data_IF_065484193759
#
_entry.id   IF_065484193759
#
_cell.length_a   1.000
_cell.length_b   1.000
_cell.length_c   1.000
_cell.angle_alpha   90.00
_cell.angle_beta   90.00
_cell.angle_gamma   90.00
#
_symmetry.space_group_name_H-M   'P 1'
#
loop_
_entity.id
_entity.type
_entity.pdbx_description
1 polymer ?
#
# COMPACT_ATOMS: atom_id res chain seq x y z
N UNK A 1 24.08 12.62 16.42
CA UNK A 1 25.38 12.50 17.82
C UNK A 1 25.43 11.05 17.86
N UNK A 2 26.13 10.57 17.94
CA UNK A 2 26.08 9.00 18.37
C UNK A 2 25.85 9.31 19.90
N UNK A 3 26.06 9.88 20.66
CA UNK A 3 25.29 10.29 21.81
C UNK A 3 24.33 10.58 22.79
N UNK A 4 23.16 10.69 21.60
CA UNK A 4 21.73 10.85 21.67
C UNK A 4 21.05 9.74 22.60
N UNK A 5 20.74 9.47 24.10
CA UNK A 5 20.09 8.79 24.56
C UNK A 5 18.73 8.69 24.10
N UNK A 6 18.03 9.14 23.73
CA UNK A 6 16.61 9.12 23.31
C UNK A 6 16.75 8.09 21.92
N UNK A 7 17.46 7.67 21.19
CA UNK A 7 17.81 7.15 20.10
C UNK A 7 17.50 5.60 20.26
N UNK A 8 18.15 5.12 21.39
CA UNK A 8 18.58 3.58 22.25
C UNK A 8 17.57 3.23 22.31
N UNK A 9 16.10 3.93 23.12
CA UNK A 9 15.22 3.54 23.99
C UNK A 9 14.28 2.91 22.80
N UNK A 10 13.92 3.49 21.78
CA UNK A 10 12.73 3.00 20.91
C UNK A 10 13.71 1.53 19.60
N UNK A 11 14.79 1.57 19.78
CA UNK A 11 15.49 0.53 19.05
C UNK A 11 15.27 -0.86 19.29
N UNK A 12 13.94 -1.45 19.11
CA UNK A 12 13.67 -2.97 18.82
C UNK A 12 14.63 -3.63 18.00
N UNK A 13 15.53 -4.45 18.72
CA UNK A 13 16.03 -5.09 17.93
C UNK A 13 15.54 -6.51 18.00
N UNK A 14 14.60 -6.89 16.58
CA UNK A 14 13.78 -7.80 15.85
C UNK A 14 14.73 -8.89 15.88
N UNK A 15 14.29 -10.26 16.32
CA UNK A 15 14.82 -11.26 16.07
C UNK A 15 14.85 -12.18 14.51
N UNK A 16 14.05 -11.49 13.55
CA UNK A 16 13.41 -11.43 12.72
C UNK A 16 14.42 -10.26 11.64
N UNK A 17 15.15 -11.14 10.27
CA UNK A 17 16.12 -9.85 9.63
C UNK A 17 14.94 -9.31 8.69
N UNK A 18 13.96 -8.12 9.64
CA UNK A 18 13.57 -7.17 8.44
C UNK A 18 13.89 -6.08 8.41
N UNK A 19 13.90 -5.43 7.38
CA UNK A 19 14.44 -4.32 7.65
C UNK A 19 13.95 -2.87 8.73
N UNK A 20 14.04 -2.41 9.02
CA UNK A 20 13.21 -1.50 10.68
C UNK A 20 13.42 -0.42 10.24
N UNK A 21 12.79 0.62 9.51
CA UNK A 21 13.42 1.85 8.92
C UNK A 21 12.08 2.88 8.27
N UNK A 22 12.19 4.16 8.21
CA UNK A 22 11.49 4.54 7.02
C UNK A 22 12.60 4.62 5.91
N UNK A 23 11.80 4.13 4.68
CA UNK A 23 12.35 3.49 3.34
C UNK A 23 12.00 5.11 2.65
N UNK A 24 13.54 5.85 2.12
CA UNK A 24 13.20 7.23 0.76
C UNK A 24 12.62 6.57 -0.36
N UNK A 25 12.13 7.11 -1.27
CA UNK A 25 11.74 6.11 -2.71
C UNK A 25 12.89 5.39 -3.19
N UNK A 26 14.21 5.87 -3.45
CA UNK A 26 15.39 5.25 -3.34
C UNK A 26 15.18 3.94 -3.36
N UNK A 27 15.80 3.54 -1.63
CA UNK A 27 15.51 2.76 -0.98
C UNK A 27 14.15 1.73 -0.57
N UNK A 28 12.73 2.06 -1.18
CA UNK A 28 11.70 1.46 -0.64
C UNK A 28 11.92 0.46 -2.38
N UNK A 29 12.44 1.11 -3.47
CA UNK A 29 12.47 0.52 -4.67
C UNK A 29 13.51 -0.77 -4.64
N UNK A 30 14.48 -0.26 -4.28
CA UNK A 30 15.92 -1.29 -3.10
C UNK A 30 15.31 -2.63 -3.17
N UNK A 31 14.62 -2.58 -1.54
CA UNK A 31 13.37 -3.42 -0.82
C UNK A 31 12.81 -4.09 -1.99
N UNK A 32 12.19 -3.51 -3.11
CA UNK A 32 10.72 -4.55 -4.03
C UNK A 32 12.01 -5.30 -5.17
N UNK A 33 13.33 -5.08 -5.37
CA UNK A 33 14.12 -5.51 -6.45
C UNK A 33 15.05 -6.47 -5.08
N UNK A 34 15.14 -6.28 -4.11
CA UNK A 34 16.21 -7.38 -2.92
C UNK A 34 15.12 -8.49 -3.16
N UNK A 35 13.80 -8.05 -2.61
CA UNK A 35 12.69 -9.38 -2.95
C UNK A 35 12.56 -9.95 -3.99
N UNK A 36 12.69 -9.06 -5.45
CA UNK A 36 12.77 -9.47 -5.91
C UNK A 36 13.32 -11.00 -6.79
N UNK A 37 14.55 -10.83 -5.73
CA UNK A 37 15.99 -12.18 -6.08
C UNK A 37 15.06 -13.84 -5.63
N UNK A 38 14.22 -13.13 -4.63
CA UNK A 38 13.28 -14.82 -4.68
C UNK A 38 12.37 -14.93 -5.28
N UNK A 39 12.35 -14.92 -6.67
CA UNK A 39 11.33 -15.46 -7.25
C UNK A 39 10.02 -15.61 -7.71
N UNK A 40 9.33 -15.10 -6.11
CA UNK A 40 8.03 -15.44 -5.77
C UNK A 40 7.38 -13.88 -5.51
N UNK A 41 8.25 -12.93 -5.41
CA UNK A 41 8.08 -11.89 -4.62
C UNK A 41 8.82 -10.58 -6.02
N UNK A 42 7.82 -10.05 -6.49
CA UNK A 42 8.53 -8.46 -7.70
C UNK A 42 7.87 -7.62 -7.72
N UNK A 43 8.51 -6.38 -7.70
CA UNK A 43 8.26 -5.13 -7.83
C UNK A 43 8.43 -4.55 -9.54
N UNK A 44 7.53 -3.77 -9.76
CA UNK A 44 7.43 -3.34 -10.87
C UNK A 44 6.88 -1.54 -11.30
N UNK A 45 8.22 -1.01 -11.73
CA UNK A 45 7.56 0.49 -11.77
C UNK A 45 6.31 0.57 -12.82
N UNK A 46 5.51 1.59 -12.91
CA UNK A 46 4.32 1.99 -13.26
C UNK A 46 4.64 3.51 -13.51
N UNK A 47 4.71 3.91 -14.53
CA UNK A 47 4.36 5.36 -14.92
C UNK A 47 3.32 5.71 -14.57
N UNK A 48 2.36 6.50 -13.69
CA UNK A 48 1.23 7.25 -13.95
C UNK A 48 0.95 8.04 -14.95
N UNK A 49 0.06 8.12 -14.84
CA UNK A 49 -0.32 9.34 -15.93
C UNK A 49 -0.33 11.10 -15.47
N UNK A 50 -0.20 11.35 -14.18
CA UNK A 50 0.46 12.22 -13.11
C UNK A 50 1.81 12.48 -13.49
N UNK A 51 2.58 11.49 -14.05
CA UNK A 51 4.36 12.10 -13.75
C UNK A 51 4.83 11.71 -12.71
N UNK A 52 3.90 10.68 -11.73
CA UNK A 52 4.16 10.42 -10.25
C UNK A 52 4.81 8.77 -10.71
N UNK A 53 5.85 8.38 -10.48
CA UNK A 53 6.00 7.15 -10.49
C UNK A 53 6.00 6.37 -9.24
N UNK A 54 4.58 5.18 -9.45
CA UNK A 54 4.25 4.60 -8.23
C UNK A 54 5.13 3.75 -8.69
N UNK A 55 4.99 2.69 -7.33
CA UNK A 55 6.27 1.43 -6.93
C UNK A 55 5.21 0.17 -6.84
N UNK A 56 4.23 -0.50 -7.36
CA UNK A 56 3.28 -1.48 -6.84
C UNK A 56 4.61 -2.74 -6.55
N UNK A 57 4.53 -3.24 -6.05
CA UNK A 57 5.21 -4.86 -5.31
C UNK A 57 4.27 -5.75 -5.83
N UNK A 58 4.59 -7.15 -6.25
CA UNK A 58 3.34 -8.06 -6.60
C UNK A 58 4.50 -9.06 -5.61
N UNK A 59 3.44 -10.46 -4.88
CA UNK A 59 3.93 -11.48 -4.63
C UNK A 59 2.67 -12.15 -5.16
N UNK A 60 3.86 -13.19 -6.12
CA UNK A 60 3.64 -14.12 -7.20
C UNK A 60 4.51 -14.94 -7.57
N UNK A 61 4.24 -16.13 -7.61
CA UNK A 61 5.49 -16.63 -8.98
C UNK A 61 5.43 -16.68 -10.47
N UNK A 62 7.10 -16.34 -10.86
CA UNK A 62 7.38 -15.15 -11.89
C UNK A 62 6.81 -16.45 -13.12
N UNK A 63 6.06 -17.59 -13.02
CA UNK A 63 5.64 -18.30 -13.95
C UNK A 63 4.53 -18.78 -14.12
N UNK A 64 3.45 -18.03 -13.14
CA UNK A 64 2.43 -18.05 -12.63
C UNK A 64 1.34 -17.18 -14.44
N UNK A 65 1.31 -18.19 -15.36
CA UNK A 65 0.87 -17.29 -16.51
C UNK A 65 -0.57 -16.59 -16.09
N UNK A 66 -0.27 -14.84 -17.07
CA UNK A 66 -1.32 -13.94 -16.71
C UNK A 66 -2.57 -14.48 -17.49
N UNK A 67 -2.94 -15.69 -17.40
CA UNK A 67 -4.28 -16.03 -17.40
C UNK A 67 -4.73 -15.65 -16.11
N UNK A 68 -5.60 -15.23 -15.84
CA UNK A 68 -6.22 -15.10 -14.61
C UNK A 68 -7.02 -16.56 -14.51
N UNK A 69 -6.36 -17.12 -13.42
CA UNK A 69 -7.46 -18.37 -13.25
C UNK A 69 -8.41 -18.08 -12.47
N UNK A 70 -9.60 -18.91 -13.42
CA UNK A 70 -11.34 -19.07 -13.00
C UNK A 70 -11.24 -19.25 -11.59
N UNK A 71 -11.48 -18.65 -11.04
CA UNK A 71 -11.60 -19.25 -9.24
C UNK A 71 -11.00 -17.79 -8.74
N UNK A 72 -9.26 -17.51 -8.80
CA UNK A 72 -8.18 -17.45 -8.10
C UNK A 72 -8.82 -15.73 -7.32
N UNK A 73 -9.16 -16.02 -5.84
CA UNK A 73 -8.92 -13.85 -5.65
C UNK A 73 -7.81 -13.27 -5.68
N UNK A 74 -8.33 -11.89 -6.11
CA UNK A 74 -7.34 -10.49 -6.34
C UNK A 74 -7.32 -9.84 -5.20
N UNK A 75 -6.11 -10.00 -4.43
CA UNK A 75 -6.62 -8.99 -3.32
C UNK A 75 -5.46 -8.15 -3.26
N UNK A 76 -5.88 -6.54 -2.74
CA UNK A 76 -4.89 -5.56 -2.88
C UNK A 76 -4.97 -4.94 -1.29
N UNK A 77 -3.26 -4.46 -1.04
CA UNK A 77 -2.97 -3.27 -0.06
C UNK A 77 -2.64 -2.04 -0.56
N UNK A 78 -3.23 -0.67 0.06
CA UNK A 78 -2.60 0.24 -0.91
C UNK A 78 -2.67 1.20 0.76
N UNK A 79 -1.34 2.09 0.66
CA UNK A 79 -0.86 2.99 2.04
C UNK A 79 -0.70 4.18 1.22
N UNK A 80 -0.38 4.76 1.90
CA UNK A 80 0.73 6.45 1.68
C UNK A 80 -0.04 7.23 0.74
N UNK A 81 -1.37 7.43 0.66
CA UNK A 81 -2.36 8.55 0.12
C UNK A 81 -2.34 10.06 -0.02
N UNK A 82 -1.71 9.55 1.77
CA UNK A 82 -1.49 11.13 2.31
C UNK A 82 0.25 10.77 2.64
N UNK A 83 0.92 11.39 1.87
CA UNK A 83 2.48 11.01 1.68
C UNK A 83 2.86 11.53 3.43
N UNK A 84 2.30 12.19 4.33
CA UNK A 84 2.95 11.81 5.90
C UNK A 84 2.61 11.14 6.52
N UNK A 85 1.27 10.10 6.46
CA UNK A 85 0.92 8.94 6.91
C UNK A 85 1.67 7.99 6.91
N UNK A 86 2.74 8.05 7.13
CA UNK A 86 4.34 7.02 6.77
C UNK A 86 4.09 5.64 7.15
N UNK A 87 3.56 5.32 8.25
CA UNK A 87 3.17 3.92 9.61
C UNK A 87 3.05 2.72 8.44
N UNK A 88 2.01 3.07 7.33
CA UNK A 88 1.08 1.75 6.80
C UNK A 88 1.83 1.67 5.46
N UNK A 89 2.87 2.93 4.82
CA UNK A 89 3.92 2.35 3.82
C UNK A 89 5.01 1.19 4.46
N UNK A 90 5.26 1.65 5.86
CA UNK A 90 6.60 1.03 6.30
C UNK A 90 6.06 -0.49 6.34
N UNK A 91 4.57 -0.45 7.09
CA UNK A 91 3.95 -1.98 7.57
C UNK A 91 3.65 -2.83 5.78
N UNK A 92 3.69 -2.41 4.87
CA UNK A 92 3.63 -2.88 3.41
C UNK A 92 4.62 -3.41 3.20
N UNK A 93 5.87 -2.75 2.73
CA UNK A 93 7.18 -3.37 2.60
C UNK A 93 7.82 -4.23 4.47
N UNK A 94 7.51 -4.42 5.30
CA UNK A 94 7.64 -5.30 6.06
C UNK A 94 6.92 -6.48 5.97
N UNK A 95 5.53 -6.73 5.69
CA UNK A 95 4.35 -7.68 5.02
C UNK A 95 5.09 -8.59 3.65
N UNK A 96 5.60 -7.44 3.03
CA UNK A 96 5.95 -7.96 1.96
C UNK A 96 7.55 -8.64 2.09
N UNK A 97 8.51 -8.48 3.02
CA UNK A 97 9.39 -9.22 3.10
C UNK A 97 9.08 -10.57 4.14
N UNK A 98 8.47 -9.97 5.39
CA UNK A 98 7.51 -11.49 5.89
C UNK A 98 7.15 -12.41 5.13
N UNK A 99 6.59 -12.22 4.03
CA UNK A 99 5.65 -13.12 3.15
C UNK A 99 6.78 -13.56 2.32
N UNK A 100 7.55 -13.20 1.72
CA UNK A 100 8.90 -13.99 0.60
C UNK A 100 9.55 -14.72 1.86
N UNK A 101 10.47 -14.27 2.99
CA UNK A 101 11.00 -15.15 3.81
C UNK A 101 10.09 -16.26 4.55
N UNK A 102 8.62 -16.24 5.31
CA UNK A 102 7.90 -17.23 5.11
C UNK A 102 7.74 -18.08 4.07
N UNK A 103 7.72 -17.49 3.42
CA UNK A 103 7.56 -18.75 2.04
C UNK A 103 8.27 -19.77 1.60
N UNK A 104 9.44 -19.00 2.05
CA UNK A 104 10.81 -20.11 1.44
C UNK A 104 11.10 -21.04 3.01
N UNK A 105 11.13 -20.23 4.11
CA UNK A 105 10.87 -21.21 4.87
C UNK A 105 9.74 -22.39 5.26
N UNK A 106 8.85 -22.42 3.89
CA UNK A 106 7.87 -23.55 3.87
C UNK A 106 7.10 -23.48 5.21
N UNK A 107 6.57 -22.15 5.75
CA UNK A 107 5.28 -21.80 6.43
C UNK A 107 4.14 -21.84 5.79
N UNK A 108 3.85 -23.35 6.15
CA UNK A 108 2.31 -23.83 5.51
C UNK A 108 1.16 -22.57 5.57
N UNK A 109 0.44 -21.77 6.31
CA UNK A 109 0.07 -20.92 5.85
C UNK A 109 0.44 -19.57 4.89
N UNK A 110 1.37 -19.20 4.98
CA UNK A 110 2.07 -18.20 4.18
C UNK A 110 2.31 -19.13 2.36
N UNK A 111 2.67 -19.89 2.30
CA UNK A 111 2.50 -21.05 0.97
C UNK A 111 1.16 -20.92 0.57
N UNK A 112 0.03 -21.84 1.42
CA UNK A 112 -1.46 -21.80 0.64
C UNK A 112 -2.10 -20.07 0.82
N UNK A 113 -1.46 -19.11 1.44
CA UNK A 113 -2.02 -17.58 1.27
C UNK A 113 -1.39 -16.98 -0.06
N UNK A 114 -0.18 -17.32 -0.66
CA UNK A 114 0.64 -16.77 -2.06
C UNK A 114 0.34 -18.21 -3.34
N UNK A 115 -0.31 -19.26 -2.92
CA UNK A 115 -0.24 -19.93 -4.18
C UNK A 115 -2.23 -19.88 -4.02
N UNK A 116 -3.20 -19.58 -3.28
CA UNK A 116 -4.48 -19.54 -3.77
C UNK A 116 -5.03 -17.93 -3.70
N UNK A 117 -3.85 -17.00 -3.71
CA UNK A 117 -4.15 -15.77 -3.70
C UNK A 117 -3.71 -14.80 -4.22
N UNK A 118 -3.63 -13.69 -5.34
CA UNK A 118 -3.09 -13.46 -5.92
C UNK A 118 -3.07 -11.63 -5.13
N UNK A 119 -1.61 -11.23 -4.80
CA UNK A 119 -1.53 -10.35 -3.89
C UNK A 119 -0.87 -8.65 -4.14
N UNK A 120 -1.58 -7.76 -4.18
CA UNK A 120 -0.99 -6.78 -5.03
C UNK A 120 -0.56 -5.63 -3.73
N UNK A 121 0.56 -5.15 -3.54
CA UNK A 121 0.81 -4.40 -2.52
C UNK A 121 1.37 -3.22 -3.18
N UNK A 122 0.65 -2.16 -2.40
CA UNK A 122 1.12 -0.86 -3.25
C UNK A 122 1.66 0.10 -2.11
N UNK A 123 2.72 -0.18 -1.50
CA UNK A 123 2.87 0.77 -0.69
C UNK A 123 3.22 2.47 -0.36
N UNK A 124 3.06 3.04 -1.56
CA UNK A 124 3.44 4.51 -1.77
C UNK A 124 2.65 5.27 -2.79
N UNK A 125 0.75 5.27 -2.85
CA UNK A 125 0.24 6.03 -3.61
C UNK A 125 1.12 7.40 -3.59
N UNK A 126 1.52 8.38 -2.94
CA UNK A 126 1.69 9.50 -2.94
C UNK A 126 3.08 9.75 -2.64
N UNK A 127 3.88 8.80 -3.73
CA UNK A 127 5.40 9.26 -3.65
C UNK A 127 6.19 10.64 -3.13
N UNK A 128 5.51 11.88 -4.00
CA UNK A 128 6.11 13.02 -3.69
C UNK A 128 5.82 13.30 -2.39
N UNK A 129 4.62 13.62 -1.96
CA UNK A 129 4.06 13.77 -0.28
C UNK A 129 5.15 13.66 0.52
N UNK A 130 5.10 12.12 0.24
CA UNK A 130 6.46 11.42 1.39
C UNK A 130 7.52 11.89 0.89
N UNK A 131 8.17 11.94 -0.05
CA UNK A 131 9.51 12.64 -0.30
C UNK A 131 9.87 14.65 0.64
N UNK A 132 8.81 15.08 0.35
CA UNK A 132 8.22 16.00 0.88
C UNK A 132 8.54 15.89 2.83
N UNK A 133 8.16 15.22 3.39
CA UNK A 133 7.38 14.75 4.82
C UNK A 133 8.96 13.98 5.16
N UNK A 134 9.33 13.16 4.34
CA UNK A 134 11.01 12.38 4.73
C UNK A 134 12.08 13.76 4.81
N UNK A 135 11.95 14.42 4.11
CA UNK A 135 13.09 15.67 3.95
C UNK A 135 13.28 16.54 5.46
N UNK A 136 11.80 16.73 5.55
CA UNK A 136 11.41 17.59 6.94
C UNK A 136 12.06 17.00 7.99
N UNK A 137 11.57 15.66 7.77
CA UNK A 137 11.79 15.06 9.36
C UNK A 137 10.38 14.76 9.69
N UNK A 138 10.08 13.86 11.12
CA UNK A 138 8.78 14.10 11.91
C UNK A 138 8.88 15.11 12.59
N UNK A 139 9.94 16.07 13.52
CA UNK A 139 9.73 17.11 14.12
C UNK A 139 9.10 18.07 13.42
N UNK A 140 9.00 18.36 12.44
CA UNK A 140 8.63 19.57 11.47
C UNK A 140 8.35 19.26 10.62
N UNK A 141 7.34 17.72 10.43
CA UNK A 141 6.11 17.44 9.86
C UNK A 141 4.95 17.77 9.51
N UNK A 142 4.12 18.55 11.12
CA UNK A 142 3.11 18.65 11.32
C UNK A 142 1.77 17.94 10.48
N UNK A 143 0.79 18.33 10.40
CA UNK A 143 -0.52 17.30 10.44
C UNK A 143 -0.43 17.60 8.62
N UNK A 144 0.40 18.74 7.68
CA UNK A 144 -0.37 19.26 6.37
C UNK A 144 1.44 18.61 5.86
N UNK A 145 2.30 18.95 6.22
CA UNK A 145 3.28 18.86 5.11
C UNK A 145 4.01 17.69 4.55
N UNK A 146 3.82 17.74 3.30
CA UNK A 146 3.55 15.87 2.46
C UNK A 146 1.95 15.32 2.58
N UNK A 147 1.03 15.91 3.01
CA UNK A 147 -0.39 15.24 3.25
C UNK A 147 -0.81 15.41 1.82
N UNK A 148 -0.73 16.33 0.86
CA UNK A 148 -1.52 16.20 -0.38
C UNK A 148 -0.70 16.45 -1.72
N UNK A 149 -0.72 15.94 -3.00
CA UNK A 149 0.33 15.96 -3.95
C UNK A 149 1.42 17.36 -3.94
N UNK A 150 1.92 17.38 -5.40
CA UNK A 150 2.60 18.56 -5.70
C UNK A 150 1.51 19.33 -5.84
N UNK A 151 0.39 19.12 -6.48
CA UNK A 151 -0.92 20.30 -7.44
C UNK A 151 -1.55 20.70 -6.16
N UNK A 152 -0.83 20.07 -4.86
CA UNK A 152 -1.96 20.72 -3.72
C UNK A 152 -3.56 19.80 -3.74
N UNK A 153 -3.43 18.30 -4.24
CA UNK A 153 -4.89 17.37 -4.46
C UNK A 153 -4.81 16.63 -3.60
N UNK A 154 -6.04 16.01 -2.62
CA UNK A 154 -6.06 15.73 -1.82
C UNK A 154 -6.68 14.38 -2.21
N UNK A 155 -5.12 13.08 -2.16
CA UNK A 155 -5.91 12.07 -2.81
C UNK A 155 -6.99 11.22 -2.60
N UNK A 156 -7.33 11.18 -1.49
CA UNK A 156 -8.80 10.41 -0.72
C UNK A 156 -10.07 11.15 -0.76
N UNK A 157 -9.57 12.39 -1.33
CA UNK A 157 -10.68 13.30 -2.08
C UNK A 157 -11.35 13.86 -3.09
N UNK A 158 -9.93 13.00 -3.98
CA UNK A 158 -9.88 12.97 -5.09
C UNK A 158 -10.87 11.91 -6.31
N UNK A 159 -11.59 11.06 -5.27
CA UNK A 159 -12.13 10.05 -6.40
C UNK A 159 -13.32 10.31 -6.99
N UNK A 160 -14.46 9.68 -7.62
CA UNK A 160 -15.52 10.34 -8.39
C UNK A 160 -16.51 10.21 -6.76
N UNK A 161 -17.20 10.97 -6.70
CA UNK A 161 -18.23 10.94 -6.15
C UNK A 161 -19.93 10.07 -6.69
N UNK A 162 -19.64 9.13 -6.55
CA UNK A 162 -20.57 8.30 -6.65
C UNK A 162 -21.35 7.83 -5.49
N UNK A 163 -21.38 8.28 -4.55
CA UNK A 163 -22.55 8.30 -3.12
C UNK A 163 -23.64 9.32 -3.38
N UNK A 164 -23.35 10.69 -4.01
CA UNK A 164 -24.18 11.41 -4.18
C UNK A 164 -25.56 11.38 -5.19
N UNK A 165 -24.92 10.36 -6.65
CA UNK A 165 -25.59 10.04 -7.75
C UNK A 165 -25.82 9.20 -7.55
N UNK A 166 -25.93 7.86 -6.45
CA UNK A 166 -27.19 6.96 -5.84
C UNK A 166 -28.00 7.37 -5.40
N UNK A 167 -27.85 8.36 -4.58
CA UNK A 167 -28.67 8.64 -3.31
C UNK A 167 -29.92 9.82 -4.14
N UNK A 168 -29.63 10.26 -4.96
CA UNK A 168 -30.21 11.29 -5.60
C UNK A 168 -31.09 10.69 -6.87
N UNK A 169 -30.52 9.37 -6.97
CA UNK A 169 -31.31 8.61 -8.28
C UNK A 169 -32.85 7.61 -7.89
N UNK A 170 -31.99 7.63 -5.74
CA UNK A 170 -32.97 6.33 -4.88
C UNK A 170 -34.28 7.47 -4.70
N UNK A 171 -33.66 8.97 -4.28
CA UNK A 171 -34.43 9.75 -4.03
C UNK A 171 -35.76 10.40 -5.19
N UNK A 172 -35.49 10.47 -5.97
CA UNK A 172 -35.74 10.69 -7.56
C UNK A 172 -36.83 9.26 -7.67
N UNK A 173 -36.70 8.09 -6.96
CA UNK A 173 -37.28 6.85 -7.95
C UNK A 173 -37.10 6.38 -9.07
N UNK A 174 -36.05 6.72 -9.96
CA UNK A 174 -35.31 6.91 -11.12
C UNK A 174 -34.92 5.94 -10.94
N UNK A 175 -34.70 5.39 -10.23
CA UNK A 175 -33.89 3.47 -10.60
C UNK A 175 -34.74 2.24 -10.81
N UNK A 176 -34.93 1.98 -11.80
CA UNK A 176 -35.58 0.73 -12.49
C UNK A 176 -35.06 -0.86 -11.86
N UNK A 177 -34.20 -0.88 -11.17
CA UNK A 177 -33.60 -1.77 -10.49
C UNK A 177 -33.66 -1.94 -9.51
N UNK A 178 -34.24 -3.10 -9.00
CA UNK A 178 -34.64 -3.48 -7.46
C UNK A 178 -33.04 -4.36 -6.68
N UNK A 179 -31.86 -4.15 -7.60
CA UNK A 179 -31.16 -4.70 -7.07
C UNK A 179 -30.06 -3.72 -5.93
N UNK A 180 -30.36 -4.83 -4.55
CA UNK A 180 -29.34 -4.15 -3.77
C UNK A 180 -28.07 -3.50 -4.03
N UNK A 181 -27.76 -2.36 -3.82
CA UNK A 181 -26.75 -1.42 -3.92
C UNK A 181 -25.45 -1.56 -2.80
N UNK A 182 -26.24 -2.33 -1.34
CA UNK A 182 -25.48 -2.47 -0.27
C UNK A 182 -25.40 -3.56 0.22
N UNK A 183 -24.23 -4.09 0.61
CA UNK A 183 -24.76 -5.52 1.05
C UNK A 183 -24.74 -5.47 2.89
N UNK A 184 -24.30 -3.93 3.51
CA UNK A 184 -24.74 -3.45 4.53
C UNK A 184 -26.23 -2.72 5.05
N UNK A 185 -26.98 -2.86 5.84
CA UNK A 185 -27.71 -1.91 5.84
C UNK A 185 -27.36 -0.87 6.44
N UNK A 186 -28.18 0.60 5.84
CA UNK A 186 -28.14 1.53 5.38
C UNK A 186 -28.71 2.51 7.20
N UNK A 187 -27.66 2.54 7.95
CA UNK A 187 -28.08 2.99 8.81
C UNK A 187 -29.04 3.87 9.17
N UNK A 188 -30.26 3.49 10.36
CA UNK A 188 -31.12 4.58 10.81
C UNK A 188 -30.77 5.61 11.31
N UNK A 189 -30.20 6.73 10.80
CA UNK A 189 -30.23 7.64 11.54
C UNK A 189 -30.63 9.56 10.75
#
# INVERSE_FOLDING_TARGET
DPNNYYHRRNEMTTTDNLDFKHHNYKEMRQVGQEAGLLEICWGKIYPTALNQNVFPLFIQEENFQLKLGAGEPEFRYIAGAHGNEVLGRELILLLMQFMCQEYLAGNPRIVHLIEDTRIHLLPSVNPDGYDKAYKAGSELGGWSLGRWTQDGIDINNNFPDLNSLLWESEDQKKSKRKVPNHHIPIPDW
#
